data_IF_601852624555
#
_entry.id   IF_601852624555
#
_cell.length_a   1.000
_cell.length_b   1.000
_cell.length_c   1.000
_cell.angle_alpha   90.00
_cell.angle_beta   90.00
_cell.angle_gamma   90.00
#
_symmetry.space_group_name_H-M   'P 1'
#
loop_
_entity.id
_entity.type
_entity.pdbx_description
1 polymer ?
#
# COMPACT_ATOMS: atom_id res chain seq x y z
N UNK A 1 12.16 22.84 -19.06
CA UNK A 1 11.15 22.56 -18.74
C UNK A 1 11.24 21.64 -18.03
N UNK A 2 12.20 20.30 -18.14
CA UNK A 2 12.12 19.21 -17.13
C UNK A 2 12.52 19.24 -15.52
N UNK A 3 13.13 20.35 -15.35
CA UNK A 3 13.97 20.42 -14.07
C UNK A 3 12.70 21.15 -13.74
N UNK A 4 11.50 21.81 -13.84
CA UNK A 4 10.68 22.37 -12.79
C UNK A 4 9.75 21.18 -12.53
N UNK A 5 9.40 20.16 -13.76
CA UNK A 5 8.36 19.22 -13.47
C UNK A 5 9.18 18.29 -12.24
N UNK A 6 10.50 18.10 -12.20
CA UNK A 6 11.14 17.29 -11.44
C UNK A 6 11.11 17.71 -9.92
N UNK A 7 11.62 18.96 -9.61
CA UNK A 7 11.42 19.78 -8.49
C UNK A 7 10.14 19.79 -8.04
N UNK A 8 9.23 19.94 -8.61
CA UNK A 8 7.53 19.72 -8.23
C UNK A 8 7.67 18.34 -7.95
N UNK A 9 7.45 17.26 -8.28
CA UNK A 9 7.53 15.61 -8.22
C UNK A 9 8.44 15.57 -6.59
N UNK A 10 9.47 16.16 -6.80
CA UNK A 10 10.94 16.12 -5.63
C UNK A 10 10.11 16.84 -3.96
N UNK A 11 9.09 18.07 -4.38
CA UNK A 11 8.28 19.03 -3.43
C UNK A 11 7.19 18.04 -3.05
N UNK A 12 6.61 17.39 -4.03
CA UNK A 12 5.12 16.33 -3.35
C UNK A 12 5.79 15.44 -2.68
N UNK A 13 6.73 14.93 -3.14
CA UNK A 13 7.55 13.78 -2.05
C UNK A 13 7.76 14.26 -0.78
N UNK A 14 8.70 15.55 -0.69
CA UNK A 14 8.91 16.01 0.42
C UNK A 14 7.80 16.64 1.51
N UNK A 15 6.25 16.49 1.11
CA UNK A 15 5.24 17.05 1.44
C UNK A 15 4.82 15.98 1.99
N UNK A 16 4.83 14.70 1.56
CA UNK A 16 3.91 13.80 2.17
C UNK A 16 4.25 13.12 3.10
N UNK A 17 4.29 14.05 4.19
CA UNK A 17 5.05 13.21 6.02
C UNK A 17 3.48 12.81 6.55
N UNK A 18 2.88 12.84 6.04
CA UNK A 18 1.12 11.99 6.61
C UNK A 18 0.49 11.45 5.61
N UNK A 19 -0.37 10.35 5.44
CA UNK A 19 -1.03 9.49 4.37
C UNK A 19 -2.30 10.49 4.35
N UNK A 20 -2.76 10.68 3.32
CA UNK A 20 -4.00 11.08 2.19
C UNK A 20 -4.95 9.99 2.56
N UNK A 21 -6.20 10.65 3.19
CA UNK A 21 -7.09 9.93 3.12
C UNK A 21 -7.77 9.67 1.99
N UNK A 22 -8.33 8.38 1.35
CA UNK A 22 -8.63 7.86 -0.28
C UNK A 22 -10.24 6.92 0.74
N UNK A 23 -10.82 7.33 -0.64
CA UNK A 23 -11.92 6.30 -0.54
C UNK A 23 -11.43 4.69 -1.21
N UNK A 24 -12.21 3.65 -0.48
CA UNK A 24 -11.40 2.69 -1.01
C UNK A 24 -13.44 1.95 -0.83
N UNK A 25 -12.99 0.76 -2.28
CA UNK A 25 -14.13 -0.51 -2.09
C UNK A 25 -13.45 -1.60 -1.94
N UNK A 26 -14.85 -2.36 -0.61
CA UNK A 26 -14.59 -3.34 -0.04
C UNK A 26 -14.91 -4.78 -0.90
N UNK A 27 -14.55 -6.01 -0.41
CA UNK A 27 -15.08 -7.57 -1.78
C UNK A 27 -16.52 -7.23 -1.75
N UNK A 28 -17.26 -6.78 -0.26
CA UNK A 28 -18.62 -6.70 -1.00
C UNK A 28 -19.37 -5.26 -1.51
N UNK A 29 -18.20 -4.60 -1.87
CA UNK A 29 -18.82 -3.35 -2.79
C UNK A 29 -19.10 -2.22 -1.67
N UNK A 30 -18.70 -1.87 -0.10
CA UNK A 30 -19.10 -1.27 0.51
C UNK A 30 -17.74 0.12 0.04
N UNK A 31 -18.37 1.07 0.55
CA UNK A 31 -17.46 2.06 0.33
C UNK A 31 -16.74 2.82 2.35
N UNK A 32 -15.55 2.74 2.04
CA UNK A 32 -14.92 2.60 3.12
C UNK A 32 -13.32 4.29 2.92
N UNK A 33 -13.10 4.52 4.11
CA UNK A 33 -11.90 5.62 4.15
C UNK A 33 -10.53 4.70 4.73
N UNK A 34 -9.38 5.18 4.09
CA UNK A 34 -8.40 4.73 4.44
C UNK A 34 -8.12 4.90 5.70
N UNK A 35 -8.27 6.04 6.68
CA UNK A 35 -8.48 6.17 7.64
C UNK A 35 -9.35 5.36 8.99
N UNK A 36 -9.99 4.86 8.48
CA UNK A 36 -10.66 3.86 9.12
C UNK A 36 -9.67 2.51 9.80
N UNK A 37 -8.66 2.61 9.03
CA UNK A 37 -7.45 1.70 9.18
C UNK A 37 -6.15 2.25 9.41
N UNK A 38 -6.15 3.13 10.01
CA UNK A 38 -5.12 3.65 10.48
C UNK A 38 -5.54 3.97 12.04
N UNK A 39 -3.88 3.62 12.92
CA UNK A 39 -3.85 4.07 13.90
C UNK A 39 -4.07 3.00 15.07
N UNK A 40 -4.36 1.23 14.34
CA UNK A 40 -4.98 0.43 15.06
C UNK A 40 -3.65 -0.45 15.48
N UNK A 41 -2.82 -0.32 14.76
CA UNK A 41 -1.52 -1.04 14.57
C UNK A 41 0.19 -0.27 15.09
N UNK A 42 0.85 -0.57 15.16
CA UNK A 42 1.88 0.08 15.28
C UNK A 42 2.46 0.55 13.94
N UNK A 43 2.51 -0.54 12.75
CA UNK A 43 2.74 -0.23 11.28
C UNK A 43 1.68 -0.61 10.79
N UNK A 44 1.45 0.19 9.59
CA UNK A 44 0.46 -0.82 8.67
C UNK A 44 1.14 -0.14 7.09
N UNK A 45 1.23 -1.42 6.38
CA UNK A 45 2.01 -1.51 4.74
C UNK A 45 0.87 -1.56 3.58
N UNK A 46 0.62 -0.46 3.21
CA UNK A 46 -0.26 -0.18 2.16
C UNK A 46 -0.21 -0.77 0.72
N UNK A 47 -0.11 -1.55 0.21
CA UNK A 47 0.23 -2.34 -0.98
C UNK A 47 -0.51 -1.85 -2.33
N UNK A 48 0.44 -1.14 -3.14
CA UNK A 48 -0.65 -1.16 -4.54
C UNK A 48 -0.59 -2.04 -5.63
N UNK A 49 -1.23 -2.51 -5.72
CA UNK A 49 -0.90 -3.34 -6.81
C UNK A 49 -2.18 -3.55 -8.14
N UNK A 50 -2.45 -4.42 -8.47
CA UNK A 50 -2.98 -4.56 -9.65
C UNK A 50 -2.70 -6.35 -10.52
N UNK A 51 -4.37 -6.50 -11.22
CA UNK A 51 -4.03 -8.28 -11.53
C UNK A 51 -3.13 -8.79 -12.45
N UNK A 52 -3.12 -7.58 -13.43
CA UNK A 52 -2.30 -7.31 -14.93
C UNK A 52 -0.87 -7.42 -14.47
N UNK A 53 -0.18 -6.87 -13.08
CA UNK A 53 1.16 -6.37 -13.02
C UNK A 53 1.66 -7.87 -12.58
N UNK A 54 2.89 -7.99 -13.39
CA UNK A 54 3.48 -9.53 -12.78
C UNK A 54 4.23 -9.20 -11.44
N UNK A 55 4.68 -8.17 -12.07
CA UNK A 55 6.04 -7.54 -10.52
C UNK A 55 4.97 -7.49 -9.37
N UNK A 56 4.18 -7.44 -9.50
CA UNK A 56 3.35 -6.90 -8.43
C UNK A 56 2.65 -8.44 -7.61
N UNK A 57 2.44 -9.24 -8.51
CA UNK A 57 2.04 -10.32 -7.98
C UNK A 57 3.11 -11.46 -7.68
N UNK A 58 4.56 -11.15 -8.32
CA UNK A 58 5.88 -12.08 -7.97
C UNK A 58 6.49 -11.35 -6.28
N UNK A 59 5.69 -10.11 -6.14
CA UNK A 59 6.00 -9.50 -4.64
C UNK A 59 4.97 -10.07 -3.49
N UNK A 60 4.09 -10.11 -4.36
CA UNK A 60 3.08 -10.96 -2.41
C UNK A 60 3.49 -11.77 -1.89
N UNK A 61 4.23 -13.05 -2.36
CA UNK A 61 5.33 -13.80 -1.47
C UNK A 61 5.60 -13.42 -0.46
N UNK A 62 6.44 -12.11 -0.67
CA UNK A 62 7.88 -11.70 -0.05
C UNK A 62 7.21 -11.75 1.38
N UNK A 63 5.87 -10.43 0.86
CA UNK A 63 4.86 -9.38 1.29
C UNK A 63 4.32 -10.10 2.27
N UNK A 64 3.41 -11.86 2.14
CA UNK A 64 3.40 -12.89 3.04
C UNK A 64 4.49 -13.20 4.15
N UNK A 65 5.46 -13.25 3.60
CA UNK A 65 6.32 -13.56 4.82
C UNK A 65 6.71 -12.33 5.67
N UNK A 66 6.84 -11.36 5.07
CA UNK A 66 7.04 -10.38 6.00
C UNK A 66 5.44 -9.99 7.27
N UNK A 67 4.57 -10.20 6.51
CA UNK A 67 3.36 -10.56 7.44
C UNK A 67 3.16 -11.72 8.43
N UNK A 68 3.92 -12.80 8.32
CA UNK A 68 3.54 -14.09 8.90
C UNK A 68 4.42 -13.41 10.08
N UNK A 69 5.98 -13.09 9.53
CA UNK A 69 6.84 -12.91 10.67
C UNK A 69 6.30 -11.61 11.61
N UNK A 70 5.73 -10.63 11.32
CA UNK A 70 5.62 -9.21 11.95
C UNK A 70 3.97 -9.20 12.70
N UNK A 71 3.20 -9.90 12.30
CA UNK A 71 1.97 -9.14 12.02
C UNK A 71 1.21 -9.56 14.07
N UNK A 72 1.94 -10.10 14.79
CA UNK A 72 1.75 -10.26 16.03
C UNK A 72 2.67 -9.42 17.05
N UNK A 73 3.41 -8.56 16.11
CA UNK A 73 4.84 -7.48 16.27
C UNK A 73 4.36 -6.19 16.13
N UNK A 74 2.97 -6.15 15.72
CA UNK A 74 2.58 -4.39 15.72
C UNK A 74 2.65 -4.21 14.04
N UNK A 75 2.40 -5.43 12.97
CA UNK A 75 2.37 -5.04 11.49
C UNK A 75 0.79 -5.13 11.06
N UNK A 76 0.27 -4.31 10.26
CA UNK A 76 -1.00 -4.68 9.36
C UNK A 76 -0.50 -4.26 8.20
N UNK A 77 -1.63 -5.20 7.33
CA UNK A 77 -1.12 -5.10 5.80
C UNK A 77 -2.36 -4.91 5.17
N UNK A 78 -2.66 -3.86 4.13
CA UNK A 78 -3.62 -4.09 3.35
C UNK A 78 -3.25 -3.75 1.84
N UNK A 79 -4.00 -4.76 0.63
CA UNK A 79 -3.98 -4.63 -0.65
C UNK A 79 -4.89 -3.24 -1.05
N UNK A 80 -4.60 -2.43 -1.68
CA UNK A 80 -5.28 -1.42 -2.63
C UNK A 80 -5.14 -1.87 -4.44
N UNK A 81 -5.93 -2.96 -4.74
CA UNK A 81 -6.02 -2.83 -6.39
C UNK A 81 -6.39 -1.88 -7.27
N UNK A 82 -5.40 -1.41 -8.20
CA UNK A 82 -5.94 -0.37 -9.34
C UNK A 82 -6.51 -0.77 -10.73
N UNK A 83 -6.79 -1.96 -10.27
CA UNK A 83 -7.72 -2.93 -11.36
C UNK A 83 -9.12 -1.56 -11.72
N UNK A 84 -8.95 -1.60 -13.32
CA UNK A 84 -10.01 -0.83 -13.84
C UNK A 84 -11.35 -1.60 -13.93
N UNK A 85 -11.29 -3.13 -13.99
CA UNK A 85 -12.74 -3.98 -13.38
C UNK A 85 -12.56 -4.61 -12.20
N UNK A 86 -13.64 -4.63 -11.74
CA UNK A 86 -13.80 -5.05 -10.53
C UNK A 86 -13.55 -7.07 -10.68
N UNK A 87 -14.22 -7.15 -11.82
CA UNK A 87 -14.28 -8.74 -12.32
C UNK A 87 -13.33 -9.17 -12.23
N UNK A 88 -12.12 -8.59 -12.91
CA UNK A 88 -10.59 -8.69 -13.31
C UNK A 88 -9.80 -9.32 -11.37
N UNK A 89 -10.29 -7.75 -10.82
CA UNK A 89 -10.02 -7.80 -9.33
C UNK A 89 -10.79 -9.26 -8.51
N UNK A 90 -11.80 -9.60 -8.89
CA UNK A 90 -12.35 -10.54 -8.21
C UNK A 90 -12.14 -11.88 -8.47
N UNK A 91 -11.48 -11.97 -9.88
CA UNK A 91 -10.95 -13.15 -10.34
C UNK A 91 -9.86 -13.81 -10.11
N UNK A 92 -8.62 -12.28 -9.88
CA UNK A 92 -7.25 -12.56 -8.99
C UNK A 92 -7.48 -12.52 -7.73
N UNK A 93 -8.41 -12.55 -6.91
CA UNK A 93 -8.63 -12.85 -5.15
C UNK A 93 -8.92 -14.19 -4.82
N UNK A 94 -9.27 -15.05 -6.28
CA UNK A 94 -9.56 -16.60 -5.93
C UNK A 94 -7.95 -17.16 -6.43
N UNK A 95 -7.04 -16.55 -7.35
CA UNK A 95 -6.08 -16.82 -7.39
C UNK A 95 -4.67 -17.02 -7.13
N UNK A 96 -4.77 -15.84 -5.57
CA UNK A 96 -3.50 -14.96 -5.28
C UNK A 96 -3.96 -15.57 -3.40
N UNK A 97 -2.81 -15.44 -2.70
CA UNK A 97 -3.32 -15.96 -1.44
C UNK A 97 -2.65 -14.75 -0.45
N UNK A 98 -3.37 -13.60 -0.29
CA UNK A 98 -3.15 -12.55 0.49
C UNK A 98 -4.31 -12.54 1.94
N UNK A 99 -3.44 -12.93 2.54
CA UNK A 99 -4.82 -13.14 3.84
C UNK A 99 -5.08 -11.94 4.79
N UNK A 100 -4.40 -10.76 4.54
CA UNK A 100 -5.28 -9.48 4.90
C UNK A 100 -6.32 -8.86 3.73
N UNK A 101 -6.59 -7.80 4.26
CA UNK A 101 -7.65 -6.59 4.00
C UNK A 101 -7.26 -6.54 2.44
N UNK A 102 -8.20 -6.76 1.52
CA UNK A 102 -8.41 -6.18 0.48
C UNK A 102 -9.41 -5.33 -0.31
N UNK A 103 -8.74 -4.29 -1.05
CA UNK A 103 -9.73 -3.36 -1.41
C UNK A 103 -9.39 -2.65 -2.83
N UNK A 104 -9.79 -2.19 -3.64
CA UNK A 104 -9.98 -1.80 -4.82
C UNK A 104 -10.63 0.08 -4.97
N UNK A 105 -9.95 0.48 -5.71
CA UNK A 105 -9.94 2.20 -6.30
C UNK A 105 -11.43 2.31 -6.64
N UNK A 106 -12.03 3.44 -6.34
CA UNK A 106 -12.94 3.66 -7.30
C UNK A 106 -12.77 4.22 -8.51
N UNK A 107 -13.38 4.62 -9.13
CA UNK A 107 -13.21 4.25 -10.66
C UNK A 107 -12.49 5.60 -11.33
N UNK A 108 -12.83 6.86 -10.41
CA UNK A 108 -12.25 7.85 -10.50
C UNK A 108 -11.33 8.40 -9.37
N UNK A 109 -10.49 7.21 -9.17
CA UNK A 109 -9.79 7.51 -7.99
C UNK A 109 -8.48 8.38 -8.00
N UNK A 110 -8.10 9.24 -7.69
CA UNK A 110 -6.59 10.19 -7.41
C UNK A 110 -5.31 9.83 -6.61
N UNK A 111 -5.87 8.42 -5.94
CA UNK A 111 -4.92 8.19 -5.13
C UNK A 111 -3.49 8.27 -5.91
N UNK A 112 -3.39 7.61 -7.28
CA UNK A 112 -1.74 7.82 -7.14
C UNK A 112 -1.16 9.35 -7.98
N UNK A 113 -2.03 9.61 -8.11
CA UNK A 113 -1.48 11.41 -7.89
C UNK A 113 -1.50 11.77 -6.66
N UNK A 114 -2.26 11.48 -5.54
CA UNK A 114 -2.27 11.74 -4.49
C UNK A 114 -0.45 11.49 -3.46
N UNK A 115 -0.72 10.49 -3.97
CA UNK A 115 0.45 9.86 -3.12
C UNK A 115 1.69 9.78 -3.98
N UNK A 116 1.58 10.57 -5.49
CA UNK A 116 3.00 10.89 -5.93
C UNK A 116 3.76 9.82 -6.43
N UNK A 117 2.96 8.36 -6.91
CA UNK A 117 3.42 7.56 -7.71
C UNK A 117 2.81 7.13 -9.37
N UNK A 118 3.78 7.03 -10.35
CA UNK A 118 2.95 6.68 -11.61
C UNK A 118 3.39 4.70 -12.27
N UNK A 119 3.66 4.15 -11.33
CA UNK A 119 4.05 2.82 -10.89
C UNK A 119 3.72 1.69 -10.09
N UNK A 120 3.55 0.77 -10.53
CA UNK A 120 2.96 -0.42 -9.65
C UNK A 120 4.21 -1.37 -9.39
N UNK A 121 4.68 -2.18 -8.69
CA UNK A 121 3.89 -1.99 -7.13
C UNK A 121 4.76 -0.90 -6.35
N UNK A 122 3.49 -0.64 -5.75
CA UNK A 122 3.87 0.53 -4.88
C UNK A 122 3.62 0.38 -3.45
N UNK A 123 4.70 0.57 -2.35
CA UNK A 123 4.15 0.41 -1.24
C UNK A 123 4.04 1.55 -0.05
N UNK A 124 3.92 1.34 0.85
CA UNK A 124 3.75 2.80 1.75
C UNK A 124 3.96 2.15 3.31
N UNK A 125 5.09 2.40 3.90
CA UNK A 125 4.83 2.06 5.34
C UNK A 125 4.58 3.27 6.19
N UNK A 126 3.63 3.42 7.08
CA UNK A 126 3.01 4.22 7.85
C UNK A 126 3.03 3.71 8.98
N UNK A 127 3.06 4.76 10.36
CA UNK A 127 2.75 4.10 12.01
C UNK A 127 1.68 4.54 12.24
N UNK A 128 2.05 4.24 13.79
CA UNK A 128 0.49 4.45 14.52
C UNK A 128 -0.20 6.05 13.96
N UNK A 129 0.70 6.89 14.16
CA UNK A 129 0.19 8.17 14.02
C UNK A 129 -0.10 8.74 12.46
N UNK A 130 -0.14 7.64 11.66
CA UNK A 130 -0.11 8.21 10.19
C UNK A 130 1.20 9.23 9.36
N UNK A 131 1.93 8.66 10.07
CA UNK A 131 3.00 9.50 9.12
C UNK A 131 3.92 8.21 8.54
N UNK A 132 4.01 8.65 7.16
CA UNK A 132 4.39 8.03 6.10
C UNK A 132 6.24 7.64 6.21
N UNK A 133 6.43 6.25 6.96
CA UNK A 133 7.77 5.79 7.47
C UNK A 133 8.64 5.95 6.02
N UNK A 134 8.50 5.31 5.28
CA UNK A 134 8.81 5.28 3.79
C UNK A 134 8.22 4.78 2.92
N UNK A 135 7.81 5.40 1.56
CA UNK A 135 7.30 5.17 0.58
C UNK A 135 8.48 4.73 -0.58
N UNK A 136 7.47 3.76 -1.67
CA UNK A 136 8.32 3.30 -2.42
C UNK A 136 8.70 1.86 -2.62
N UNK A 137 8.11 1.09 -1.25
CA UNK A 137 8.34 0.04 -0.61
C UNK A 137 8.12 -1.21 -1.13
N UNK A 138 8.84 -2.06 -1.59
CA UNK A 138 8.44 -3.25 -1.72
C UNK A 138 8.78 -4.38 -0.63
N UNK A 139 8.15 -5.75 -1.22
CA UNK A 139 8.22 -6.64 -0.34
C UNK A 139 9.40 -6.85 0.80
N UNK A 140 10.57 -7.59 -0.16
CA UNK A 140 12.08 -7.31 0.08
C UNK A 140 12.55 -6.46 1.10
N UNK A 141 12.12 -5.17 0.60
CA UNK A 141 12.55 -3.57 1.06
C UNK A 141 11.89 -3.32 2.71
N UNK A 142 10.38 -4.10 2.67
CA UNK A 142 10.16 -3.96 4.20
C UNK A 142 10.51 -4.39 5.13
N UNK A 143 10.76 -6.06 4.47
CA UNK A 143 11.68 -6.66 6.04
C UNK A 143 12.86 -6.22 6.29
N UNK A 144 13.30 -5.08 5.82
CA UNK A 144 14.41 -4.88 6.37
C UNK A 144 14.14 -3.54 7.18
N UNK A 145 13.30 -3.05 6.06
CA UNK A 145 12.53 -1.84 6.84
C UNK A 145 12.14 -1.69 8.59
N UNK A 146 11.29 -3.09 8.72
CA UNK A 146 10.89 -3.31 9.94
C UNK A 146 11.77 -4.20 10.71
N UNK A 147 13.09 -4.82 10.58
CA UNK A 147 13.69 -5.33 11.09
C UNK A 147 14.59 -4.33 11.80
N UNK A 148 14.95 -2.93 11.22
CA UNK A 148 15.12 -2.14 12.09
C UNK A 148 14.58 -1.54 13.00
N UNK A 149 13.41 -0.99 12.69
CA UNK A 149 12.43 -0.35 13.35
C UNK A 149 12.04 -1.39 14.66
N UNK A 150 12.09 -2.39 14.35
CA UNK A 150 11.10 -3.19 15.29
C UNK A 150 12.51 -3.95 16.07
N UNK A 151 13.58 -3.76 16.29
CA UNK A 151 14.92 -4.50 16.67
C UNK A 151 15.02 -4.08 18.01
N UNK A 152 15.05 -4.91 19.03
CA UNK A 152 14.88 -5.16 20.61
C UNK A 152 13.58 -5.54 20.95
N UNK A 153 12.74 -5.45 20.11
CA UNK A 153 11.37 -5.93 21.06
C UNK A 153 11.05 -7.74 20.63
#
# INVERSE_FOLDING_TARGET
MGKKKDEEEQRRHMQLEKFIDIELITLEGERKWLSEYVGHSKFLFIDFWASWCGPCIADIPKIKQVYEKYKDKGLEVLSISMDYSNKSWTIAMDKVDMPWRQFVLPTNSKAAELYAFTGIPHGILIDQDGKIVQASVTGFFLNIILEALLKGE
#
